data_IF_236005814232
#
_entry.id   IF_236005814232
#
_cell.length_a   1.000
_cell.length_b   1.000
_cell.length_c   1.000
_cell.angle_alpha   90.00
_cell.angle_beta   90.00
_cell.angle_gamma   90.00
#
_symmetry.space_group_name_H-M   'P 1'
#
loop_
_entity.id
_entity.type
_entity.pdbx_description
1 polymer ?
#
# COMPACT_ATOMS: atom_id res chain seq x y z
N UNK A 1 36.22 -34.89 -33.15
CA UNK A 1 37.24 -33.33 -33.85
C UNK A 1 37.01 -32.10 -33.29
N UNK A 2 37.43 -31.58 -32.62
CA UNK A 2 38.89 -31.65 -31.99
C UNK A 2 39.12 -30.81 -30.64
N UNK A 3 39.64 -31.35 -29.03
CA UNK A 3 40.53 -31.94 -28.75
C UNK A 3 41.28 -30.60 -28.78
N UNK A 4 41.61 -30.36 -27.55
CA UNK A 4 42.84 -29.82 -26.94
C UNK A 4 41.82 -28.81 -25.43
N UNK A 5 42.04 -29.66 -24.49
CA UNK A 5 43.32 -30.14 -23.66
C UNK A 5 44.52 -29.26 -23.56
N UNK A 6 44.58 -29.00 -21.87
CA UNK A 6 45.94 -28.03 -21.35
C UNK A 6 45.97 -27.29 -20.77
N UNK A 7 46.23 -26.58 -19.37
CA UNK A 7 46.26 -27.57 -18.18
C UNK A 7 46.64 -26.09 -17.02
N UNK A 8 46.20 -25.80 -16.10
CA UNK A 8 47.35 -25.72 -14.38
C UNK A 8 47.11 -24.16 -14.63
N UNK A 9 46.49 -23.66 -14.11
CA UNK A 9 46.77 -22.87 -12.53
C UNK A 9 46.53 -23.11 -11.41
N UNK A 10 46.77 -23.90 -10.44
CA UNK A 10 46.35 -23.66 -9.24
C UNK A 10 46.33 -22.49 -8.19
N UNK A 11 45.69 -21.44 -8.19
CA UNK A 11 45.65 -20.89 -6.98
C UNK A 11 45.13 -20.71 -6.02
N UNK A 12 45.44 -21.05 -4.65
CA UNK A 12 44.64 -21.97 -3.64
C UNK A 12 44.10 -20.05 -3.10
N UNK A 13 43.14 -19.27 -3.23
CA UNK A 13 43.21 -18.23 -2.56
C UNK A 13 41.55 -18.77 -1.87
N UNK A 14 41.96 -19.30 -0.94
CA UNK A 14 41.17 -19.17 0.43
C UNK A 14 41.20 -17.99 0.64
N UNK A 15 40.12 -16.82 0.46
CA UNK A 15 39.23 -15.83 0.90
C UNK A 15 38.04 -16.15 1.40
N UNK A 16 38.02 -16.53 2.66
CA UNK A 16 36.69 -16.57 3.34
C UNK A 16 36.77 -14.70 3.66
N UNK A 17 35.90 -14.06 3.05
CA UNK A 17 35.36 -12.72 3.16
C UNK A 17 33.55 -13.05 2.80
N UNK A 18 33.71 -13.64 4.01
CA UNK A 18 32.14 -13.33 4.23
C UNK A 18 31.95 -11.59 5.38
N UNK A 19 32.25 -11.31 4.09
CA UNK A 19 31.45 -9.59 4.35
C UNK A 19 29.72 -10.02 4.38
N UNK A 20 29.44 -10.60 5.71
CA UNK A 20 28.63 -10.22 6.06
C UNK A 20 27.98 -8.50 5.81
N UNK A 21 28.46 -8.05 5.11
CA UNK A 21 27.66 -6.84 5.35
C UNK A 21 25.90 -6.64 5.28
N UNK A 22 25.65 -6.65 6.68
CA UNK A 22 24.61 -6.29 7.27
C UNK A 22 24.78 -4.95 6.96
N UNK A 23 24.08 -4.31 5.58
CA UNK A 23 23.64 -3.13 5.58
C UNK A 23 22.91 -2.53 6.70
N UNK A 24 23.23 -1.51 7.79
CA UNK A 24 22.73 -0.87 8.47
C UNK A 24 21.24 -0.31 7.19
N UNK A 25 20.39 -0.87 7.35
CA UNK A 25 19.06 -0.30 6.17
C UNK A 25 18.62 0.66 7.65
N UNK A 26 18.33 2.18 7.29
CA UNK A 26 18.02 3.08 8.02
C UNK A 26 16.07 2.26 7.83
N UNK A 27 15.69 2.20 9.55
CA UNK A 27 14.51 1.32 10.10
C UNK A 27 12.72 2.59 9.11
N UNK A 28 13.59 3.52 9.05
CA UNK A 28 12.61 4.62 8.05
C UNK A 28 11.78 4.14 6.87
N UNK A 29 13.62 4.39 6.11
CA UNK A 29 13.61 3.49 5.06
C UNK A 29 13.09 2.25 4.61
N UNK A 30 13.16 1.29 5.11
CA UNK A 30 12.47 -0.05 5.14
C UNK A 30 11.38 -0.10 5.49
N UNK A 31 10.90 0.44 6.49
CA UNK A 31 9.30 1.09 7.48
C UNK A 31 8.86 1.56 6.20
N UNK A 32 9.00 2.65 5.55
CA UNK A 32 8.41 3.26 4.08
C UNK A 32 8.54 2.49 3.16
N UNK A 33 9.47 1.85 2.07
CA UNK A 33 8.82 0.62 1.68
C UNK A 33 7.54 -0.24 2.00
N UNK A 34 7.71 -0.56 3.32
CA UNK A 34 6.88 -1.67 3.34
C UNK A 34 5.72 -1.17 3.26
N UNK A 35 4.83 0.19 3.82
CA UNK A 35 3.89 0.76 4.80
C UNK A 35 3.41 1.12 3.23
N UNK A 36 4.12 2.11 2.21
CA UNK A 36 3.80 1.94 0.82
C UNK A 36 3.41 0.72 0.02
N UNK A 37 3.87 -0.57 0.06
CA UNK A 37 3.74 -1.52 -0.89
C UNK A 37 2.29 -2.04 -0.09
N UNK A 38 2.09 -1.89 1.20
CA UNK A 38 0.96 -2.24 1.50
C UNK A 38 -0.54 -1.84 1.18
N UNK A 39 -0.36 -0.22 1.47
CA UNK A 39 -1.12 0.65 0.80
C UNK A 39 -1.57 0.45 -0.94
N UNK A 40 -0.28 0.37 -1.62
CA UNK A 40 -0.26 0.15 -2.84
C UNK A 40 -1.57 -0.99 -3.37
N UNK A 41 -1.14 -2.26 -2.53
CA UNK A 41 -1.82 -3.51 -2.65
C UNK A 41 -3.32 -3.23 -2.48
N UNK A 42 -3.23 -2.67 -1.42
CA UNK A 42 -4.96 -2.35 -1.27
C UNK A 42 -5.63 -1.40 -1.81
N UNK A 43 -5.24 -0.82 -2.23
CA UNK A 43 -5.62 0.59 -3.46
C UNK A 43 -5.88 -0.14 -4.84
N UNK A 44 -4.80 -1.23 -4.98
CA UNK A 44 -4.96 -1.67 -6.34
C UNK A 44 -6.00 -2.80 -6.49
N UNK A 45 -5.94 -3.49 -5.16
CA UNK A 45 -7.11 -4.67 -5.15
C UNK A 45 -8.50 -4.17 -4.93
N UNK A 46 -8.97 -3.28 -4.01
CA UNK A 46 -9.96 -2.56 -4.24
C UNK A 46 -10.22 -1.65 -5.49
N UNK A 47 -9.51 -0.94 -6.38
CA UNK A 47 -9.39 -0.67 -7.69
C UNK A 47 -10.30 -1.74 -8.92
N UNK A 48 -9.40 -2.94 -8.66
CA UNK A 48 -9.79 -4.15 -9.81
C UNK A 48 -11.11 -4.20 -9.61
N UNK A 49 -11.77 -4.12 -8.21
CA UNK A 49 -12.88 -4.90 -8.18
C UNK A 49 -13.83 -4.05 -8.54
N UNK A 50 -13.93 -2.63 -8.79
CA UNK A 50 -15.19 -2.10 -9.23
C UNK A 50 -14.70 -1.24 -10.40
N UNK A 51 -13.17 -1.52 -11.22
CA UNK A 51 -12.80 -1.20 -12.71
C UNK A 51 -13.37 -1.74 -13.83
N UNK A 52 -13.86 -2.85 -13.79
CA UNK A 52 -14.20 -3.15 -15.23
C UNK A 52 -15.66 -2.60 -15.73
N UNK A 53 -15.72 -1.83 -16.81
CA UNK A 53 -17.32 -1.56 -17.19
C UNK A 53 -18.23 -2.32 -17.24
N UNK A 54 -19.47 -1.86 -17.52
CA UNK A 54 -20.58 -2.62 -17.74
C UNK A 54 -20.37 -3.20 -18.84
N UNK A 55 -20.58 -4.32 -19.51
CA UNK A 55 -20.64 -5.12 -20.59
C UNK A 55 -22.63 -4.83 -20.32
N UNK A 56 -23.31 -4.42 -21.13
CA UNK A 56 -24.52 -4.27 -21.60
C UNK A 56 -25.19 -5.40 -20.94
N UNK A 57 -26.49 -5.12 -19.95
CA UNK A 57 -26.85 -6.19 -19.69
C UNK A 57 -26.53 -6.63 -18.41
N UNK A 58 -26.09 -6.08 -17.39
CA UNK A 58 -25.51 -6.47 -16.42
C UNK A 58 -26.34 -5.94 -14.92
N UNK A 59 -27.01 -6.40 -14.15
CA UNK A 59 -27.77 -6.35 -13.28
C UNK A 59 -27.31 -5.60 -12.26
N UNK A 60 -28.10 -4.26 -11.59
CA UNK A 60 -27.89 -3.58 -10.39
C UNK A 60 -26.83 -4.17 -9.09
N UNK A 61 -27.66 -5.65 -9.43
CA UNK A 61 -27.03 -6.33 -7.68
C UNK A 61 -25.46 -6.70 -8.03
N UNK A 62 -25.15 -6.85 -9.74
CA UNK A 62 -23.57 -7.64 -9.12
C UNK A 62 -23.07 -6.16 -9.16
N UNK A 63 -23.37 -4.71 -9.39
CA UNK A 63 -22.78 -3.80 -8.98
C UNK A 63 -22.46 -3.59 -7.65
N UNK A 64 -23.71 -3.80 -6.78
CA UNK A 64 -23.67 -3.46 -5.48
C UNK A 64 -22.64 -4.33 -4.61
N UNK A 65 -22.64 -5.69 -5.32
CA UNK A 65 -21.56 -7.01 -4.75
C UNK A 65 -20.06 -6.53 -5.09
N UNK A 66 -19.83 -5.63 -5.98
CA UNK A 66 -18.78 -5.28 -6.58
C UNK A 66 -18.20 -4.11 -5.51
N UNK A 67 -18.80 -3.18 -5.38
CA UNK A 67 -18.82 -2.25 -4.30
C UNK A 67 -18.29 -2.66 -2.64
N UNK A 68 -19.26 -3.67 -2.68
CA UNK A 68 -18.80 -4.48 -1.45
C UNK A 68 -17.61 -5.34 -0.94
N UNK A 69 -17.21 -6.13 -2.25
CA UNK A 69 -16.12 -6.41 -2.20
C UNK A 69 -14.81 -5.23 -2.28
N UNK A 70 -14.61 -4.39 -2.43
CA UNK A 70 -14.04 -3.27 -2.84
C UNK A 70 -13.87 -2.75 -1.12
N UNK A 71 -14.95 -2.66 -0.50
CA UNK A 71 -15.13 -1.96 0.71
C UNK A 71 -14.45 -3.52 2.03
N UNK A 72 -14.48 -4.81 1.83
CA UNK A 72 -13.83 -5.94 2.05
C UNK A 72 -12.24 -5.51 1.88
N UNK A 73 -12.03 -5.21 0.47
CA UNK A 73 -10.28 -5.13 0.47
C UNK A 73 -9.90 -4.05 0.87
N UNK A 74 -10.72 -3.03 1.38
CA UNK A 74 -10.51 -1.75 1.76
C UNK A 74 -9.96 -2.39 3.97
N UNK A 75 -11.13 -2.99 4.13
CA UNK A 75 -11.08 -2.84 5.75
C UNK A 75 -9.89 -4.30 5.71
N UNK A 76 -9.59 -5.32 5.08
CA UNK A 76 -8.78 -6.27 5.20
C UNK A 76 -7.08 -5.34 5.24
N UNK A 77 -7.13 -4.25 3.75
CA UNK A 77 -6.36 -3.76 3.67
C UNK A 77 -5.78 -2.96 4.97
N UNK A 78 -6.96 -2.27 5.37
CA UNK A 78 -6.91 -1.45 6.77
C UNK A 78 -6.21 -2.23 7.87
N UNK A 79 -6.58 -3.14 8.10
CA UNK A 79 -6.10 -4.15 9.28
C UNK A 79 -4.61 -4.69 8.68
N UNK A 80 -4.45 -4.87 7.65
CA UNK A 80 -3.09 -5.18 7.42
C UNK A 80 -1.77 -4.64 7.70
N UNK A 81 -2.43 -2.89 7.29
CA UNK A 81 -1.83 -1.95 7.56
C UNK A 81 -1.37 -1.65 8.99
N UNK A 82 -2.52 -1.15 10.04
CA UNK A 82 -2.31 -1.39 11.46
C UNK A 82 -1.72 -2.25 11.92
N UNK A 83 -1.36 -3.73 11.62
CA UNK A 83 -0.68 -4.77 11.82
C UNK A 83 1.50 -4.38 11.59
N UNK A 84 1.24 -3.74 10.52
CA UNK A 84 2.36 -3.63 10.28
C UNK A 84 3.55 -3.40 11.82
N UNK A 85 4.84 -4.06 11.67
CA UNK A 85 5.35 -3.61 12.90
C UNK A 85 7.05 -2.60 12.14
N UNK A 86 6.52 -1.26 12.55
CA UNK A 86 7.27 0.09 11.51
C UNK A 86 8.13 0.59 13.35
N UNK A 87 9.20 0.67 12.79
CA UNK A 87 9.85 1.27 14.01
C UNK A 87 10.17 2.87 14.02
N UNK A 88 10.30 3.24 13.39
CA UNK A 88 10.11 4.87 13.15
C UNK A 88 9.12 5.31 13.56
N UNK A 89 8.74 6.45 14.96
CA UNK A 89 7.66 7.00 15.22
C UNK A 89 6.75 7.59 13.85
N UNK A 90 7.37 8.62 13.16
CA UNK A 90 6.17 9.23 12.17
C UNK A 90 5.86 8.02 11.27
N UNK A 91 6.40 6.92 10.85
CA UNK A 91 5.40 6.12 10.31
C UNK A 91 4.46 5.32 10.97
N UNK A 92 5.00 5.13 11.87
CA UNK A 92 3.60 4.35 12.96
C UNK A 92 2.53 5.62 12.62
N UNK A 93 2.69 7.00 13.41
CA UNK A 93 1.30 7.83 13.12
C UNK A 93 0.96 7.97 11.63
N UNK A 94 1.49 7.67 10.59
CA UNK A 94 0.52 7.68 9.30
C UNK A 94 0.07 5.95 9.09
N UNK A 95 0.90 4.65 9.54
CA UNK A 95 0.27 3.98 9.61
C UNK A 95 -1.41 3.66 10.51
N UNK A 96 -1.27 4.26 11.23
CA UNK A 96 -2.34 4.22 12.16
C UNK A 96 -3.32 5.49 11.16
N UNK A 97 -3.27 6.69 10.87
CA UNK A 97 -4.04 7.79 10.45
C UNK A 97 -4.65 6.94 8.46
N UNK A 98 -3.68 6.31 7.92
CA UNK A 98 -4.16 5.43 6.50
C UNK A 98 -5.12 4.12 7.10
N UNK A 99 -4.64 3.47 7.91
CA UNK A 99 -5.54 2.27 8.46
C UNK A 99 -7.05 2.74 8.46
N UNK A 100 -7.12 4.23 9.63
CA UNK A 100 -8.57 4.22 10.30
C UNK A 100 -9.07 5.14 8.51
N UNK A 101 -8.46 5.91 7.83
CA UNK A 101 -8.94 6.04 6.53
C UNK A 101 -9.84 5.15 5.89
N UNK A 102 -8.92 3.80 5.27
CA UNK A 102 -9.31 2.78 4.92
C UNK A 102 -10.79 2.00 5.39
N UNK A 103 -10.93 2.25 6.77
CA UNK A 103 -12.15 2.02 7.64
C UNK A 103 -13.25 2.86 7.30
N UNK A 104 -13.07 4.10 6.87
CA UNK A 104 -13.85 5.09 6.95
C UNK A 104 -14.28 4.76 5.43
N UNK A 105 -13.27 4.88 4.65
CA UNK A 105 -13.39 4.50 3.31
C UNK A 105 -14.39 3.19 2.59
N UNK A 106 -14.53 1.93 3.51
CA UNK A 106 -15.35 0.86 3.68
C UNK A 106 -16.78 1.04 4.00
N UNK A 107 -16.54 1.53 5.47
CA UNK A 107 -18.07 1.98 6.11
C UNK A 107 -18.72 2.71 5.25
N UNK A 108 -18.25 3.96 4.38
CA UNK A 108 -19.18 4.85 3.69
C UNK A 108 -19.56 3.98 2.63
N UNK A 109 -18.81 3.24 1.75
CA UNK A 109 -19.17 2.13 0.94
C UNK A 109 -20.14 1.56 1.07
N UNK A 110 -19.91 0.76 2.48
CA UNK A 110 -21.33 -0.33 2.79
C UNK A 110 -22.69 0.66 3.31
N UNK A 111 -22.66 1.52 3.78
CA UNK A 111 -23.67 2.66 3.74
C UNK A 111 -24.18 3.19 2.70
N UNK A 112 -23.37 3.46 1.86
CA UNK A 112 -23.58 3.73 0.22
C UNK A 112 -24.45 2.76 -0.38
N UNK A 113 -24.04 1.91 -0.37
CA UNK A 113 -24.87 0.73 -1.21
C UNK A 113 -26.14 0.00 -0.40
N UNK A 114 -25.86 0.48 1.19
CA UNK A 114 -27.52 -0.16 1.79
C UNK A 114 -28.51 0.93 1.50
N UNK A 115 -28.09 2.50 1.59
CA UNK A 115 -29.12 2.88 1.41
C UNK A 115 -29.41 3.43 -0.06
N UNK A 116 -28.54 2.68 -1.00
CA UNK A 116 -29.57 2.65 -2.45
C UNK A 116 -30.46 1.61 -2.51
N UNK A 117 -29.95 0.57 -1.73
CA UNK A 117 -31.34 -0.84 -1.70
C UNK A 117 -32.72 -0.24 -1.05
N UNK A 118 -32.06 0.28 0.14
CA UNK A 118 -33.20 0.88 0.85
C UNK A 118 -34.07 1.92 0.18
N UNK A 119 -33.51 2.92 -0.59
CA UNK A 119 -34.27 4.32 -1.46
C UNK A 119 -34.35 5.30 -0.78
N UNK A 120 -33.01 5.09 0.26
CA UNK A 120 -33.07 6.18 1.67
C UNK A 120 -32.19 7.52 0.73
N UNK A 121 -31.97 8.58 0.82
CA UNK A 121 -31.77 9.40 -0.32
C UNK A 121 -30.76 10.25 1.14
N UNK A 122 -31.11 10.67 2.57
CA UNK A 122 -30.56 10.87 2.91
C UNK A 122 -29.09 10.36 4.08
N UNK A 123 -29.50 8.77 3.88
CA UNK A 123 -28.31 7.79 4.31
C UNK A 123 -27.58 7.60 2.77
N UNK A 124 -27.91 7.88 1.96
CA UNK A 124 -26.80 8.35 0.69
C UNK A 124 -26.31 9.44 0.81
N UNK A 125 -26.66 10.84 0.91
CA UNK A 125 -25.63 11.91 0.99
C UNK A 125 -25.06 11.72 2.30
N UNK A 126 -25.40 11.28 3.53
CA UNK A 126 -24.64 11.58 4.86
C UNK A 126 -23.57 10.31 4.00
N UNK A 127 -23.57 8.68 3.37
CA UNK A 127 -22.41 8.08 2.85
C UNK A 127 -21.79 8.67 2.27
N UNK A 128 -22.05 9.84 1.38
CA UNK A 128 -21.59 10.35 0.17
C UNK A 128 -20.26 11.69 1.36
N UNK A 129 -20.83 12.06 1.79
CA UNK A 129 -19.97 13.32 2.61
C UNK A 129 -19.02 12.33 3.43
N UNK A 130 -19.41 11.33 4.07
CA UNK A 130 -18.07 10.35 4.90
C UNK A 130 -17.33 10.11 3.75
N UNK A 131 -17.62 9.55 2.44
CA UNK A 131 -16.58 9.27 1.26
C UNK A 131 -15.44 10.35 1.36
N UNK A 132 -16.19 11.44 1.06
CA UNK A 132 -15.18 13.25 0.30
C UNK A 132 -14.61 13.06 0.96
N UNK A 133 -15.00 13.16 2.56
CA UNK A 133 -14.07 13.36 3.82
C UNK A 133 -12.90 12.57 4.06
N UNK A 134 -12.94 11.13 4.24
CA UNK A 134 -12.14 10.18 3.96
C UNK A 134 -11.08 10.42 3.05
N UNK A 135 -11.59 10.59 1.62
CA UNK A 135 -10.53 10.59 0.13
C UNK A 135 -9.72 12.41 0.68
N UNK A 136 -10.48 13.39 0.87
CA UNK A 136 -9.21 14.32 0.96
C UNK A 136 -8.35 14.00 2.20
N UNK A 137 -8.83 13.12 3.36
CA UNK A 137 -7.19 12.64 4.26
C UNK A 137 -6.77 11.68 3.66
N UNK A 138 -7.50 10.59 2.49
CA UNK A 138 -6.53 10.43 2.09
C UNK A 138 -5.14 10.69 1.30
N UNK A 139 -5.63 11.89 0.42
CA UNK A 139 -5.01 12.76 -0.32
C UNK A 139 -3.77 13.37 0.33
N UNK A 140 -4.23 13.80 1.63
CA UNK A 140 -3.10 15.20 2.58
C UNK A 140 -2.44 14.15 3.10
N UNK A 141 -2.79 13.09 3.54
CA UNK A 141 -1.90 11.99 4.42
C UNK A 141 -1.02 11.73 3.76
N UNK A 142 -1.54 11.16 2.23
CA UNK A 142 -0.11 10.21 1.49
C UNK A 142 0.37 11.19 1.05
N UNK A 143 0.11 12.39 0.58
CA UNK A 143 1.47 13.58 0.16
C UNK A 143 2.55 13.71 1.26
N UNK A 144 1.72 13.63 2.52
CA UNK A 144 2.46 13.71 3.61
C UNK A 144 3.93 12.60 3.87
N UNK A 145 3.02 11.20 3.57
CA UNK A 145 3.64 9.96 3.79
C UNK A 145 4.68 10.06 2.60
N UNK A 146 4.87 10.94 1.62
CA UNK A 146 5.30 10.37 0.32
C UNK A 146 6.85 11.70 0.72
N UNK A 147 6.00 12.54 0.70
CA UNK A 147 6.95 13.41 1.21
C UNK A 147 8.27 13.31 2.21
N UNK A 148 7.41 12.83 3.29
CA UNK A 148 8.08 12.23 4.64
C UNK A 148 9.25 10.77 4.25
N UNK A 149 8.81 10.28 3.00
CA UNK A 149 9.57 8.62 2.87
C UNK A 149 10.70 9.14 1.62
N UNK A 150 10.22 10.36 0.88
CA UNK A 150 11.18 10.83 -0.02
C UNK A 150 12.55 11.61 0.72
N UNK A 151 12.19 12.34 1.81
CA UNK A 151 12.83 13.01 2.72
C UNK A 151 14.14 12.12 3.32
N UNK A 152 14.03 10.76 3.98
CA UNK A 152 14.33 9.66 4.22
C UNK A 152 15.56 9.04 3.24
N UNK A 153 14.92 9.19 2.15
CA UNK A 153 15.76 8.21 1.14
C UNK A 153 16.83 9.40 0.99
N UNK A 154 16.78 10.70 0.34
CA UNK A 154 17.37 11.83 0.43
C UNK A 154 18.24 11.89 1.36
N UNK A 155 17.94 12.08 2.45
CA UNK A 155 19.27 11.99 3.74
C UNK A 155 20.18 10.86 3.85
N UNK A 156 19.87 9.88 3.07
CA UNK A 156 20.86 8.94 3.12
C UNK A 156 22.07 9.08 1.85
N UNK A 157 20.92 9.42 0.61
CA UNK A 157 22.05 9.49 -0.56
C UNK A 157 23.10 11.10 -0.62
N UNK A 158 22.34 11.91 0.49
CA UNK A 158 22.56 13.45 0.23
C UNK A 158 23.77 13.35 1.58
N UNK A 159 23.97 12.50 2.27
CA UNK A 159 25.49 13.02 3.17
C UNK A 159 26.73 12.83 2.44
N UNK A 160 26.75 12.52 1.27
CA UNK A 160 28.12 12.62 -0.03
C UNK A 160 27.91 13.67 -0.83
N UNK A 161 28.50 15.04 -0.22
CA UNK A 161 28.87 15.81 -1.44
C UNK A 161 30.40 16.68 -0.60
N UNK A 162 31.29 16.49 -1.12
CA UNK A 162 32.55 17.37 -1.02
C UNK A 162 32.79 18.20 -0.19
#
# INVERSE_FOLDING_TARGET
MTLFSRLLSISSSAALLGLSACQNVDPAISGCQTLLTTIQRTVNEAKTLVQDEPVDGVSQIFYAERWLQAADALTIGAEAIAQLRLRDAELRTYQAQISEIYQQQAEATYAMVKARQDKDLEAAQAAQTLSQAAGSQEESTGQALDQYCQSKYQARHGSGSP
#
